data_IF_122593775814
#
_entry.id   IF_122593775814
#
_cell.length_a   1.000
_cell.length_b   1.000
_cell.length_c   1.000
_cell.angle_alpha   90.00
_cell.angle_beta   90.00
_cell.angle_gamma   90.00
#
_symmetry.space_group_name_H-M   'P 1'
#
loop_
_entity.id
_entity.type
_entity.pdbx_description
1 polymer ?
#
# COMPACT_ATOMS: atom_id res chain seq x y z
N UNK A 1 0.89 -1.37 -4.10
CA UNK A 1 2.36 -1.27 -4.71
C UNK A 1 1.76 -1.98 -6.45
N UNK A 2 2.76 -1.53 -6.94
CA UNK A 2 2.58 -1.37 -8.78
C UNK A 2 3.98 -2.61 -8.56
N UNK A 3 4.05 -3.96 -9.10
CA UNK A 3 5.12 -4.62 -8.37
C UNK A 3 5.57 -4.33 -9.92
N UNK A 4 5.51 -3.92 -11.08
CA UNK A 4 5.92 -3.77 -12.79
C UNK A 4 5.83 -2.40 -13.41
N UNK A 5 6.65 -1.37 -13.89
CA UNK A 5 6.21 -0.51 -14.49
C UNK A 5 5.43 -0.76 -16.17
N UNK A 6 4.33 -0.05 -15.79
CA UNK A 6 3.64 -0.70 -16.85
C UNK A 6 3.36 0.64 -18.53
N UNK A 7 3.91 0.48 -19.49
CA UNK A 7 4.65 1.13 -20.46
C UNK A 7 3.60 2.04 -21.32
N UNK A 8 1.98 1.88 -20.89
CA UNK A 8 1.09 2.81 -21.43
C UNK A 8 0.24 3.54 -20.09
N UNK A 9 0.77 3.33 -19.07
CA UNK A 9 0.40 4.02 -17.88
C UNK A 9 0.81 5.61 -17.80
N UNK A 10 -0.58 6.73 -18.22
CA UNK A 10 0.03 8.16 -17.13
C UNK A 10 -0.24 7.93 -16.19
N UNK A 11 0.50 8.61 -15.26
CA UNK A 11 0.67 9.08 -14.26
C UNK A 11 0.17 10.10 -13.97
N UNK A 12 -1.21 10.76 -13.33
CA UNK A 12 -1.54 11.96 -12.78
C UNK A 12 0.01 13.03 -12.24
N UNK A 13 -0.13 14.24 -12.35
CA UNK A 13 0.70 15.40 -11.87
C UNK A 13 0.42 15.86 -10.34
N UNK A 14 -0.36 14.67 -9.64
CA UNK A 14 -0.38 15.18 -8.70
C UNK A 14 0.57 13.68 -7.80
N UNK A 15 0.70 12.87 -8.41
CA UNK A 15 1.75 11.06 -7.98
C UNK A 15 2.97 11.91 -7.98
N UNK A 16 3.68 11.06 -7.35
CA UNK A 16 5.25 11.01 -7.43
C UNK A 16 5.79 9.42 -7.18
N UNK A 17 6.76 9.19 -8.13
CA UNK A 17 7.21 8.04 -8.00
C UNK A 17 8.65 8.12 -7.05
N UNK A 18 8.82 7.64 -5.93
CA UNK A 18 9.79 7.47 -4.61
C UNK A 18 10.41 5.94 -5.21
N UNK A 19 11.56 6.52 -5.41
CA UNK A 19 12.46 4.86 -5.70
C UNK A 19 13.33 5.05 -4.70
N UNK A 20 13.71 4.48 -3.45
CA UNK A 20 14.28 4.42 -2.22
C UNK A 20 15.74 3.77 -3.10
N UNK A 21 16.84 4.08 -2.35
CA UNK A 21 18.36 3.52 -2.01
C UNK A 21 17.85 2.45 -1.72
N UNK A 22 18.47 1.03 -1.86
CA UNK A 22 17.88 -0.46 -1.68
C UNK A 22 18.99 -0.83 -0.35
N UNK A 23 20.31 -0.11 -0.43
CA UNK A 23 21.18 -0.28 0.60
C UNK A 23 20.93 0.50 1.74
N UNK A 24 19.84 1.48 1.81
CA UNK A 24 19.52 2.58 2.95
C UNK A 24 18.31 1.90 3.57
N UNK A 25 17.31 1.77 2.81
CA UNK A 25 15.57 1.52 3.01
C UNK A 25 14.95 0.71 1.99
N UNK A 26 14.00 -0.20 2.75
CA UNK A 26 13.22 -1.09 1.99
C UNK A 26 11.92 -0.44 1.04
N UNK A 27 11.02 -0.41 0.34
CA UNK A 27 10.40 -0.28 -0.09
C UNK A 27 9.23 -0.46 0.51
N UNK A 28 9.04 -1.69 1.31
CA UNK A 28 8.28 -2.29 2.27
C UNK A 28 8.15 -1.11 3.50
N UNK A 29 9.00 -1.26 4.22
CA UNK A 29 9.27 -0.17 5.55
C UNK A 29 9.04 1.05 4.89
N UNK A 30 9.24 1.86 4.00
CA UNK A 30 9.29 2.98 3.75
C UNK A 30 7.74 3.19 3.58
N UNK A 31 6.91 2.54 3.08
CA UNK A 31 5.56 2.54 2.77
C UNK A 31 4.78 2.33 4.35
N UNK A 32 5.15 1.32 5.07
CA UNK A 32 4.83 1.34 6.00
C UNK A 32 4.49 2.81 7.37
N UNK A 33 6.10 3.37 6.65
CA UNK A 33 6.63 4.59 7.80
C UNK A 33 5.44 5.38 7.33
N UNK A 34 5.46 5.66 5.77
CA UNK A 34 4.87 7.03 5.49
C UNK A 34 3.14 6.81 5.74
N UNK A 35 2.49 5.21 5.78
CA UNK A 35 1.28 5.11 6.21
C UNK A 35 1.54 5.53 7.87
N UNK A 36 2.41 5.29 8.88
CA UNK A 36 2.33 5.71 9.78
C UNK A 36 1.22 6.87 10.58
N UNK A 37 0.64 6.89 11.47
CA UNK A 37 0.00 8.39 11.64
C UNK A 37 0.80 9.27 12.05
N UNK A 38 2.13 8.97 13.13
CA UNK A 38 2.44 9.79 13.80
C UNK A 38 3.86 10.27 12.49
N UNK A 39 3.84 9.33 11.34
CA UNK A 39 4.22 10.06 10.46
C UNK A 39 3.84 10.69 9.34
N UNK A 40 2.62 10.40 8.93
CA UNK A 40 1.28 11.27 8.40
C UNK A 40 1.25 12.62 9.49
N UNK A 41 0.96 12.56 10.53
CA UNK A 41 1.09 14.03 11.34
C UNK A 41 2.12 14.78 10.99
N UNK A 42 3.79 14.55 11.10
CA UNK A 42 4.33 15.00 10.48
C UNK A 42 4.94 15.40 9.24
N UNK A 43 4.12 14.62 8.25
CA UNK A 43 4.21 14.98 6.48
C UNK A 43 3.40 16.07 6.79
N UNK A 44 1.76 16.07 7.36
CA UNK A 44 0.97 17.32 7.14
C UNK A 44 0.94 18.25 7.66
N UNK A 45 1.65 18.11 8.97
CA UNK A 45 2.12 20.03 9.86
C UNK A 45 3.38 20.59 8.66
N UNK A 46 4.18 19.71 7.90
CA UNK A 46 4.93 20.45 6.95
C UNK A 46 4.52 20.70 5.75
N UNK A 47 2.80 20.31 5.20
CA UNK A 47 2.12 20.60 3.81
C UNK A 47 1.88 22.05 4.23
N UNK A 48 1.37 22.89 3.15
CA UNK A 48 0.76 24.28 2.93
C UNK A 48 -0.53 23.95 2.35
N UNK A 49 -1.70 24.64 3.12
CA UNK A 49 -2.71 25.03 1.99
C UNK A 49 -3.85 25.15 2.97
N UNK A 50 -5.27 25.82 2.44
CA UNK A 50 -6.29 26.86 3.19
C UNK A 50 -7.09 25.13 4.23
N UNK A 51 -7.28 24.98 5.23
CA UNK A 51 -8.43 24.64 5.58
C UNK A 51 -8.78 23.22 5.32
N UNK A 52 -7.46 22.34 5.79
CA UNK A 52 -7.29 21.00 5.94
C UNK A 52 -7.81 19.72 5.09
N UNK A 53 -8.34 20.47 3.95
CA UNK A 53 -9.41 19.22 3.00
C UNK A 53 -8.14 19.76 1.70
N UNK A 54 -7.35 20.23 1.45
CA UNK A 54 -6.55 20.21 0.43
C UNK A 54 -5.24 20.70 0.87
N UNK A 55 -4.38 19.88 1.34
CA UNK A 55 -2.72 19.96 1.78
C UNK A 55 -2.19 19.27 0.16
N UNK A 56 -0.97 20.51 0.13
CA UNK A 56 -0.17 20.32 -0.78
C UNK A 56 1.25 20.18 0.26
N UNK A 57 1.93 19.26 -0.18
CA UNK A 57 3.26 19.14 0.06
C UNK A 57 3.95 19.39 -1.23
N UNK A 58 5.66 20.19 -1.19
CA UNK A 58 6.62 20.25 -2.03
C UNK A 58 7.46 19.24 -1.89
N UNK A 59 7.88 18.88 -3.00
CA UNK A 59 8.93 18.00 -2.98
C UNK A 59 10.16 17.68 -2.16
N UNK A 60 10.83 19.20 -2.42
CA UNK A 60 12.12 19.78 -1.07
C UNK A 60 11.59 19.52 0.38
N UNK A 61 10.26 19.75 0.52
CA UNK A 61 9.65 19.38 2.17
C UNK A 61 10.12 18.29 2.22
N UNK A 62 9.37 17.17 1.22
CA UNK A 62 9.56 15.71 2.01
C UNK A 62 10.80 15.21 1.73
N UNK A 63 11.75 15.56 1.35
CA UNK A 63 13.16 15.40 0.97
C UNK A 63 13.91 15.79 2.36
N UNK A 64 13.49 16.91 3.09
CA UNK A 64 13.76 17.29 4.05
C UNK A 64 13.33 16.87 5.70
N UNK A 65 12.40 16.19 5.08
CA UNK A 65 12.22 15.18 6.58
C UNK A 65 12.79 14.39 6.79
N UNK A 66 13.05 14.29 7.76
CA UNK A 66 13.97 13.48 9.08
C UNK A 66 13.00 11.99 9.01
N UNK A 67 13.42 10.71 8.78
CA UNK A 67 12.82 9.30 9.21
C UNK A 67 13.67 8.80 10.24
N UNK A 68 12.93 7.98 10.88
CA UNK A 68 13.76 6.82 11.47
C UNK A 68 14.09 5.81 10.07
N UNK A 69 15.38 5.59 10.70
CA UNK A 69 16.15 4.48 9.38
C UNK A 69 16.93 3.64 10.10
N UNK A 70 16.12 2.23 10.87
CA UNK A 70 16.72 1.02 11.10
C UNK A 70 17.59 0.73 10.40
N UNK A 71 18.56 -0.31 10.76
CA UNK A 71 19.13 -1.29 9.96
C UNK A 71 18.57 -2.13 8.97
N UNK A 72 19.52 -1.89 7.71
CA UNK A 72 18.75 -2.47 6.60
C UNK A 72 18.05 -4.33 7.22
N UNK A 73 18.69 -4.75 7.75
CA UNK A 73 18.45 -6.48 7.89
C UNK A 73 17.46 -6.59 8.84
N UNK A 74 17.07 -5.23 9.29
CA UNK A 74 15.89 -5.23 10.42
C UNK A 74 14.59 -5.14 9.55
N UNK A 75 14.95 -4.32 8.28
CA UNK A 75 13.72 -3.78 7.59
C UNK A 75 13.16 -4.71 6.50
N UNK A 76 14.20 -5.08 5.97
CA UNK A 76 13.75 -6.74 5.34
C UNK A 76 13.11 -7.68 6.14
N UNK A 77 13.31 -8.00 7.21
CA UNK A 77 13.15 -9.00 8.21
C UNK A 77 11.16 -8.71 8.70
N UNK A 78 11.31 -7.02 8.94
CA UNK A 78 10.34 -6.62 8.65
C UNK A 78 9.27 -6.81 7.70
N UNK A 79 10.10 -6.48 6.48
CA UNK A 79 9.48 -7.01 4.91
C UNK A 79 8.80 -8.21 4.49
N UNK A 80 9.57 -9.19 4.94
CA UNK A 80 9.08 -10.47 4.75
C UNK A 80 8.51 -11.12 5.53
N UNK A 81 7.98 -10.66 6.59
CA UNK A 81 6.51 -10.80 8.18
C UNK A 81 5.36 -9.86 7.61
N UNK A 82 5.41 -8.65 6.44
CA UNK A 82 4.13 -7.73 5.80
C UNK A 82 3.97 -8.55 4.89
N UNK A 83 4.55 -9.02 3.91
CA UNK A 83 4.60 -9.78 2.65
C UNK A 83 4.33 -11.52 2.89
N UNK A 84 4.28 -11.66 3.85
CA UNK A 84 3.91 -12.96 3.98
C UNK A 84 2.45 -12.63 5.05
N UNK A 85 2.22 -11.83 5.75
CA UNK A 85 0.92 -11.76 5.79
C UNK A 85 -0.40 -11.40 5.07
N UNK A 86 0.46 -10.21 3.98
CA UNK A 86 -0.65 -9.68 2.85
C UNK A 86 -0.97 -11.03 2.05
N UNK A 87 -0.30 -11.92 1.68
CA UNK A 87 -0.30 -13.16 1.13
C UNK A 87 -1.33 -13.92 1.41
N UNK A 88 -1.04 -14.51 2.68
CA UNK A 88 -2.21 -15.27 3.39
C UNK A 88 -3.57 -14.46 3.47
N UNK A 89 -3.53 -13.20 4.01
CA UNK A 89 -4.95 -13.04 4.01
C UNK A 89 -5.84 -12.23 2.29
N UNK A 90 -4.89 -12.17 1.13
CA UNK A 90 -5.25 -12.67 -0.13
C UNK A 90 -5.14 -13.47 -0.56
N UNK A 91 -4.89 -14.70 0.01
CA UNK A 91 -5.36 -16.16 -0.09
C UNK A 91 -6.80 -16.41 0.03
N UNK A 92 -7.17 -15.67 1.64
CA UNK A 92 -8.18 -16.12 2.21
C UNK A 92 -9.15 -15.30 1.55
N UNK A 93 -9.04 -14.21 1.08
CA UNK A 93 -10.21 -13.21 0.49
C UNK A 93 -10.42 -13.70 -0.95
N UNK A 94 -9.62 -14.48 -1.36
CA UNK A 94 -10.15 -15.33 -2.81
C UNK A 94 -11.05 -16.46 -2.71
N UNK A 95 -9.85 -17.50 -1.23
CA UNK A 95 -10.85 -18.72 -1.28
C UNK A 95 -12.64 -18.14 -0.66
N UNK A 96 -12.36 -16.89 0.41
CA UNK A 96 -13.94 -16.36 0.65
C UNK A 96 -14.70 -16.50 -0.87
N UNK A 97 -14.30 -15.66 -1.38
CA UNK A 97 -15.08 -15.29 -2.87
C UNK A 97 -15.50 -16.09 -3.52
N UNK A 98 -14.58 -17.39 -3.68
CA UNK A 98 -14.54 -18.75 -4.37
C UNK A 98 -15.58 -19.31 -4.24
N UNK A 99 -16.06 -19.33 -2.41
CA UNK A 99 -16.99 -19.90 -1.60
C UNK A 99 -18.43 -19.35 -1.94
N UNK A 100 -18.60 -17.85 -1.70
CA UNK A 100 -19.39 -17.21 -2.10
C UNK A 100 -20.12 -17.73 -3.34
N UNK A 101 -19.19 -17.69 -4.27
CA UNK A 101 -19.28 -17.78 -5.95
C UNK A 101 -20.19 -19.19 -5.90
N UNK A 102 -19.65 -20.48 -5.32
CA UNK A 102 -19.81 -21.47 -5.37
C UNK A 102 -21.56 -21.70 -5.08
N UNK A 103 -21.56 -21.22 -3.41
CA UNK A 103 -22.83 -21.27 -2.90
C UNK A 103 -24.12 -20.55 -3.54
N UNK A 104 -23.97 -19.75 -4.27
CA UNK A 104 -24.60 -18.73 -4.86
C UNK A 104 -25.29 -19.46 -6.33
N UNK A 105 -24.21 -20.21 -7.31
CA UNK A 105 -24.34 -21.59 -7.73
C UNK A 105 -25.46 -22.30 -7.68
N UNK A 106 -25.15 -23.05 -6.45
CA UNK A 106 -25.70 -24.08 -6.42
C UNK A 106 -27.02 -23.41 -5.82
N UNK A 107 -27.55 -22.58 -5.31
CA UNK A 107 -28.87 -21.85 -5.03
C UNK A 107 -29.22 -21.88 -5.88
N UNK A 108 -28.90 -21.06 -7.28
CA UNK A 108 -29.63 -21.03 -8.47
C UNK A 108 -30.05 -22.03 -9.10
N UNK A 109 -29.09 -23.56 -9.12
CA UNK A 109 -29.46 -24.56 -9.05
C UNK A 109 -30.38 -24.95 -8.62
N UNK A 110 -30.72 -25.06 -7.82
CA UNK A 110 -31.58 -25.44 -6.74
C UNK A 110 -32.42 -24.91 -7.00
N UNK A 111 -33.06 -23.71 -6.79
CA UNK A 111 -34.17 -23.29 -7.40
C UNK A 111 -34.83 -23.10 -9.11
N UNK A 112 -33.50 -23.82 -9.74
CA UNK A 112 -34.03 -24.35 -10.97
C UNK A 112 -34.89 -25.54 -11.19
N UNK A 113 -34.30 -26.20 -9.98
CA UNK A 113 -34.95 -28.00 -10.03
C UNK A 113 -33.34 -28.91 -10.88
N UNK A 114 -32.25 -27.87 -11.30
CA UNK A 114 -31.19 -28.61 -11.99
C UNK A 114 -30.72 -29.70 -11.17
N UNK A 115 -31.14 -30.00 -9.75
CA UNK A 115 -30.13 -30.63 -8.86
C UNK A 115 -30.96 -31.42 -8.23
#
# INVERSE_FOLDING_TARGET
>A
MVEQDEPKLFLPDKLWKMIPNEEITCTAYLRYLLAHPRFREKLTKQATGTSGSMLNISQAKVRGIEMPVPPIKLQKQFADFVWRNYDIRNKLEVASQSSNTLFDSLLYRAFKGDL
#
